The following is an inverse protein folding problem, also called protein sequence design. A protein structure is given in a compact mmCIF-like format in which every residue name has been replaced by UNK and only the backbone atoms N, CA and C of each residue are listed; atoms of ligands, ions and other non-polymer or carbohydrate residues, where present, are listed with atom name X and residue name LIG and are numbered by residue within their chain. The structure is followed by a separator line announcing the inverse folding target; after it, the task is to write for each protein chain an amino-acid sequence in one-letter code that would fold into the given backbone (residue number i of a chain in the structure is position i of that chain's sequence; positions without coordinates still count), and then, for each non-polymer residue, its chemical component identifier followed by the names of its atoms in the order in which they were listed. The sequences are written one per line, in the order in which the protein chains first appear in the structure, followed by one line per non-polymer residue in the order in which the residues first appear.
data_IF_997481265643
#
_entry.id   IF_997481265643
#
_cell.length_a   1.000
_cell.length_b   1.000
_cell.length_c   1.000
_cell.angle_alpha   90.00
_cell.angle_beta   90.00
_cell.angle_gamma   90.00
#
_symmetry.space_group_name_H-M   'P 1'
#
loop_
_entity.id
_entity.type
_entity.pdbx_description
1 polymer ?
#
# COMPACT_ATOMS: atom_id res chain seq x y z
N UNK A 1 0.16 -74.05 -2.20
CA UNK A 1 -0.36 -73.06 -3.22
C UNK A 1 -1.31 -72.22 -2.49
N UNK A 2 -2.08 -72.02 -1.67
CA UNK A 2 -2.54 -70.99 -1.22
C UNK A 2 -2.38 -70.06 -0.10
N UNK A 3 -1.22 -70.51 0.82
CA UNK A 3 -0.42 -69.86 1.68
C UNK A 3 0.73 -69.11 0.72
N UNK A 4 1.33 -69.52 -0.24
CA UNK A 4 2.22 -69.04 -1.34
C UNK A 4 1.62 -68.07 -2.14
N UNK A 5 0.15 -68.02 -2.30
CA UNK A 5 -0.43 -66.77 -3.07
C UNK A 5 -0.06 -65.57 -2.20
N UNK A 6 -0.83 -65.83 -0.97
CA UNK A 6 -1.30 -65.00 0.40
C UNK A 6 0.01 -64.29 0.55
N UNK A 7 1.14 -64.81 0.77
CA UNK A 7 2.31 -64.73 0.90
C UNK A 7 3.13 -63.70 0.03
N UNK A 8 2.89 -63.71 -1.41
CA UNK A 8 2.86 -63.15 -2.81
C UNK A 8 2.27 -61.86 -2.20
N UNK A 9 0.83 -61.84 -2.31
CA UNK A 9 -0.40 -60.40 -1.99
C UNK A 9 0.81 -59.54 -1.25
N UNK A 10 0.64 -60.43 0.12
CA UNK A 10 1.22 -59.31 1.22
C UNK A 10 2.45 -58.82 0.81
N UNK A 11 3.64 -59.49 0.32
CA UNK A 11 4.48 -58.51 -0.19
C UNK A 11 4.93 -57.18 -1.40
N UNK A 12 3.62 -57.73 -2.04
CA UNK A 12 3.08 -57.05 -3.40
C UNK A 12 2.66 -55.66 -2.55
N UNK A 13 2.05 -56.18 -1.76
CA UNK A 13 1.44 -54.35 -0.70
C UNK A 13 2.37 -53.77 -0.28
N UNK A 14 3.59 -53.99 0.17
CA UNK A 14 4.86 -53.27 1.30
C UNK A 14 5.33 -52.19 0.40
N UNK A 15 5.25 -52.42 -0.98
CA UNK A 15 6.22 -52.10 -2.01
C UNK A 15 5.25 -50.75 -2.81
N UNK A 16 3.65 -50.86 -2.41
CA UNK A 16 3.21 -49.71 -3.16
C UNK A 16 3.08 -48.35 -1.89
N UNK A 17 3.52 -48.11 -0.66
CA UNK A 17 3.51 -47.23 -0.06
C UNK A 17 5.16 -46.26 0.47
N UNK A 18 5.90 -46.64 -0.64
CA UNK A 18 6.94 -45.99 -0.69
C UNK A 18 6.92 -44.54 -1.35
N UNK A 19 6.35 -43.76 -0.71
CA UNK A 19 6.99 -42.46 -1.13
C UNK A 19 8.44 -41.61 -1.15
N UNK A 20 8.40 -41.44 -2.74
CA UNK A 20 10.13 -40.80 -2.83
C UNK A 20 10.36 -39.71 -1.99
N UNK A 21 11.28 -39.47 -1.81
CA UNK A 21 12.37 -37.85 -0.57
C UNK A 21 11.85 -36.94 -2.03
N UNK A 22 11.67 -37.18 -3.39
CA UNK A 22 11.26 -35.98 -3.92
C UNK A 22 9.79 -35.63 -3.71
N UNK A 23 8.60 -36.59 -3.83
CA UNK A 23 7.39 -36.35 -2.94
C UNK A 23 7.20 -35.27 -2.24
N UNK A 24 7.95 -36.45 -1.24
CA UNK A 24 7.73 -35.00 0.34
C UNK A 24 8.43 -33.99 -0.12
N UNK A 25 9.47 -33.69 -0.61
CA UNK A 25 10.53 -32.29 -0.76
C UNK A 25 9.23 -31.22 -1.61
N UNK A 26 8.43 -31.82 -2.85
CA UNK A 26 7.58 -31.11 -3.43
C UNK A 26 6.50 -30.48 -2.60
N UNK A 27 5.41 -31.78 -1.72
CA UNK A 27 4.57 -31.40 -1.07
C UNK A 27 5.17 -30.04 0.54
N UNK A 28 5.54 -30.36 0.75
CA UNK A 28 7.06 -29.18 1.58
C UNK A 28 6.62 -28.06 1.16
N UNK A 29 7.11 -28.07 -0.21
CA UNK A 29 7.58 -26.74 -0.83
C UNK A 29 6.46 -26.36 -1.24
N UNK A 30 5.36 -26.92 -1.28
CA UNK A 30 4.01 -26.63 -2.33
C UNK A 30 3.41 -25.64 -0.71
N UNK A 31 3.18 -26.78 0.45
CA UNK A 31 2.71 -26.19 1.81
C UNK A 31 3.57 -25.43 1.83
N UNK A 32 4.58 -24.81 2.12
CA UNK A 32 5.32 -23.62 2.56
C UNK A 32 4.37 -21.99 1.55
N UNK A 33 4.78 -22.63 0.32
CA UNK A 33 4.11 -21.76 -0.79
C UNK A 33 2.62 -21.17 -0.71
N UNK A 34 1.59 -22.65 0.00
CA UNK A 34 0.89 -22.34 0.27
C UNK A 34 0.46 -21.23 1.66
N UNK A 35 1.59 -21.27 2.73
CA UNK A 35 1.64 -20.63 3.83
C UNK A 35 1.97 -19.01 3.54
N UNK A 36 2.64 -19.08 2.47
CA UNK A 36 2.88 -17.52 2.41
C UNK A 36 2.05 -16.75 1.39
N UNK A 37 0.85 -17.43 0.69
CA UNK A 37 0.32 -16.89 0.17
C UNK A 37 -1.41 -16.44 1.49
N UNK A 38 -1.22 -16.81 2.57
CA UNK A 38 -2.19 -17.38 3.41
C UNK A 38 -1.86 -15.84 4.60
N UNK A 39 -0.45 -15.51 4.17
CA UNK A 39 -0.55 -13.96 5.74
C UNK A 39 -1.11 -13.47 4.76
N UNK A 40 -1.73 -12.48 5.46
CA UNK A 40 -2.13 -11.25 5.35
C UNK A 40 -0.88 -9.60 5.31
N UNK A 41 -0.50 -9.99 4.04
CA UNK A 41 0.37 -9.43 3.28
C UNK A 41 0.02 -7.50 3.60
N UNK A 42 -1.11 -7.19 3.91
CA UNK A 42 -1.41 -5.95 3.65
C UNK A 42 -0.88 -4.66 4.12
N UNK A 43 -0.29 -4.80 5.52
CA UNK A 43 -0.19 -4.10 6.81
C UNK A 43 1.25 -4.32 6.93
N UNK A 44 2.56 -3.51 6.72
CA UNK A 44 3.79 -3.44 7.03
C UNK A 44 3.66 -3.55 8.55
N UNK A 45 5.08 -4.24 9.18
CA UNK A 45 5.43 -3.97 10.50
C UNK A 45 5.79 -2.77 11.05
N UNK A 46 7.00 -2.04 10.04
CA UNK A 46 7.12 -0.92 10.60
C UNK A 46 6.87 -0.35 9.58
N UNK A 47 6.28 1.56 9.58
CA UNK A 47 5.59 2.46 8.89
C UNK A 47 6.88 2.69 8.45
N UNK A 48 6.68 3.55 6.84
CA UNK A 48 7.60 4.30 6.60
C UNK A 48 7.77 5.76 7.66
N UNK A 49 9.22 6.85 7.67
CA UNK A 49 10.04 7.02 8.41
C UNK A 49 10.13 7.90 7.42
N UNK A 50 10.33 9.43 7.62
CA UNK A 50 10.78 11.06 7.45
C UNK A 50 11.71 10.93 8.26
N UNK A 51 12.56 12.10 7.59
CA UNK A 51 13.85 12.75 8.69
C UNK A 51 13.37 13.37 9.68
N UNK A 52 13.72 12.56 11.39
CA UNK A 52 13.23 13.53 12.18
C UNK A 52 12.36 12.44 13.12
N UNK A 53 11.50 11.73 12.52
CA UNK A 53 10.79 10.71 12.85
C UNK A 53 11.50 9.31 13.57
N UNK A 54 11.68 9.06 14.97
CA UNK A 54 12.31 7.92 15.39
C UNK A 54 11.23 6.88 15.22
N UNK A 55 12.13 5.65 15.27
CA UNK A 55 11.56 4.12 15.08
C UNK A 55 10.57 3.85 16.52
N UNK A 56 10.08 4.62 17.23
CA UNK A 56 9.23 4.15 18.58
C UNK A 56 8.43 4.51 18.65
N UNK A 57 7.05 4.18 19.71
CA UNK A 57 5.68 3.70 19.40
C UNK A 57 4.85 4.68 18.61
N UNK A 58 5.24 6.02 18.93
CA UNK A 58 5.04 6.64 17.64
C UNK A 58 5.29 7.33 16.50
N UNK A 59 6.03 5.76 15.55
CA UNK A 59 6.57 6.17 14.43
C UNK A 59 5.29 6.46 13.14
N UNK A 60 3.69 5.59 13.33
CA UNK A 60 2.64 5.91 12.67
C UNK A 60 2.31 7.38 12.95
N UNK A 61 1.70 7.39 13.68
CA UNK A 61 1.75 9.07 14.24
C UNK A 61 2.58 10.21 13.50
N UNK A 62 3.67 10.16 13.39
CA UNK A 62 4.72 10.94 12.92
C UNK A 62 4.80 11.13 11.64
N UNK A 63 4.35 9.83 11.14
CA UNK A 63 4.86 9.46 9.31
C UNK A 63 3.38 10.07 8.85
N UNK A 64 2.46 9.83 9.57
CA UNK A 64 0.81 10.57 9.25
C UNK A 64 0.55 12.10 9.41
N UNK A 65 1.35 12.53 10.19
CA UNK A 65 1.60 14.16 10.66
C UNK A 65 2.33 14.64 9.32
N UNK A 66 3.97 14.39 9.26
CA UNK A 66 4.62 14.81 8.28
C UNK A 66 4.51 14.57 6.81
N UNK A 67 3.21 12.87 6.51
CA UNK A 67 2.90 13.10 5.21
C UNK A 67 1.54 14.44 4.86
N UNK A 68 0.85 14.40 6.10
CA UNK A 68 0.27 15.85 5.75
C UNK A 68 0.81 17.08 5.64
N UNK A 69 2.02 17.64 6.13
CA UNK A 69 2.32 18.71 6.05
C UNK A 69 3.40 18.62 5.07
N UNK A 70 3.58 18.06 4.59
CA UNK A 70 4.04 17.33 3.08
C UNK A 70 3.31 17.72 1.63
N UNK A 71 2.09 17.22 1.60
CA UNK A 71 0.83 17.05 1.28
C UNK A 71 0.54 18.39 0.85
N UNK A 72 0.58 19.37 2.08
CA UNK A 72 -0.42 20.67 2.55
C UNK A 72 0.80 21.59 1.59
N UNK A 73 1.82 21.56 1.71
CA UNK A 73 2.97 22.46 1.15
C UNK A 73 3.03 22.24 -0.32
N UNK A 74 3.02 20.74 -0.58
CA UNK A 74 2.73 21.18 -2.30
C UNK A 74 1.71 21.31 -2.66
N UNK A 75 0.90 21.35 -2.08
CA UNK A 75 -1.00 22.06 -2.11
C UNK A 75 -0.91 23.65 -1.89
N UNK A 76 -0.26 24.07 -1.04
CA UNK A 76 -0.11 25.53 -0.85
C UNK A 76 0.23 26.58 -1.40
N UNK A 77 1.00 26.25 -2.71
CA UNK A 77 1.46 26.86 -3.75
C UNK A 77 0.56 27.80 -4.01
N UNK A 78 0.18 29.05 -4.34
CA UNK A 78 -0.56 29.79 -3.94
C UNK A 78 -1.65 29.89 -5.37
N UNK A 79 -1.85 29.11 -6.41
CA UNK A 79 -2.68 28.58 -7.55
C UNK A 79 -3.76 28.01 -7.43
N UNK A 80 -3.85 27.15 -6.25
CA UNK A 80 -4.63 26.02 -6.38
C UNK A 80 -5.97 26.74 -5.93
N UNK A 81 -6.51 27.60 -6.54
CA UNK A 81 -8.05 27.77 -6.68
C UNK A 81 -9.04 26.80 -7.22
N UNK A 82 -9.59 26.24 -6.20
CA UNK A 82 -10.94 25.40 -6.44
C UNK A 82 -12.18 25.97 -6.23
N UNK A 83 -12.94 26.57 -7.24
CA UNK A 83 -13.95 26.53 -8.13
C UNK A 83 -14.73 25.50 -7.38
N UNK A 84 -15.05 26.07 -5.65
CA UNK A 84 -16.39 25.33 -5.15
C UNK A 84 -16.78 26.35 -4.24
N UNK A 85 -18.50 25.91 -3.91
CA UNK A 85 -19.07 26.94 -3.22
C UNK A 85 -19.19 26.51 -1.39
N UNK A 86 -18.34 25.14 -1.22
CA UNK A 86 -18.30 24.89 0.29
C UNK A 86 -17.11 24.33 0.49
N UNK A 87 -16.38 24.39 1.73
CA UNK A 87 -15.05 23.10 2.21
C UNK A 87 -15.61 21.66 1.77
N UNK A 88 -14.79 21.03 1.36
CA UNK A 88 -15.06 19.21 0.95
C UNK A 88 -14.04 18.67 1.41
N UNK A 89 -14.04 17.29 1.21
CA UNK A 89 -12.03 16.14 1.73
C UNK A 89 -12.62 15.78 0.46
N UNK A 90 -11.71 15.36 -0.12
CA UNK A 90 -11.37 13.97 -0.79
C UNK A 90 -10.28 12.98 -0.64
N UNK A 91 -10.31 11.97 -0.41
CA UNK A 91 -9.94 10.55 -0.21
C UNK A 91 -8.58 10.47 -1.32
N UNK A 92 -7.54 10.80 -0.89
CA UNK A 92 -5.99 10.38 -1.73
C UNK A 92 -5.72 9.37 -1.72
N UNK A 93 -5.40 8.42 -2.74
CA UNK A 93 -4.59 7.36 -1.98
C UNK A 93 -3.06 7.38 -2.59
N UNK A 94 -2.06 7.57 -1.67
CA UNK A 94 -0.42 7.61 -1.59
C UNK A 94 0.04 6.20 -1.45
N UNK A 95 1.00 5.68 -2.65
CA UNK A 95 1.69 4.70 -2.33
C UNK A 95 3.37 5.34 -2.14
N UNK A 96 3.93 4.46 -1.21
CA UNK A 96 5.26 4.66 -0.87
C UNK A 96 5.70 3.07 -1.46
N UNK A 97 6.60 3.57 -2.58
CA UNK A 97 7.41 2.12 -3.03
C UNK A 97 8.45 1.82 -2.00
N UNK A 98 9.29 0.18 -2.21
CA UNK A 98 10.42 -0.12 -1.63
C UNK A 98 11.52 0.61 -1.64
N UNK A 99 11.31 1.78 -2.50
CA UNK A 99 13.01 2.26 -2.18
C UNK A 99 12.52 3.69 -1.45
N UNK A 100 11.33 4.11 -1.04
CA UNK A 100 10.95 5.25 -0.18
C UNK A 100 10.20 6.52 -1.51
N UNK A 101 9.98 6.78 -2.29
CA UNK A 101 9.85 7.19 -3.17
C UNK A 101 7.56 6.92 -3.23
N UNK A 102 7.26 8.60 -2.77
CA UNK A 102 6.29 8.62 -2.47
C UNK A 102 5.39 9.13 -4.04
N UNK A 103 3.96 8.26 -4.17
CA UNK A 103 3.61 8.46 -5.55
C UNK A 103 2.38 8.72 -5.29
N UNK A 104 1.29 9.91 -5.99
CA UNK A 104 -0.08 9.76 -5.93
C UNK A 104 -0.62 8.70 -7.18
N UNK A 105 -2.06 7.81 -6.70
CA UNK A 105 -2.07 6.97 -7.32
C UNK A 105 -3.33 7.42 -8.09
N UNK A 106 -3.91 8.12 -7.36
CA UNK A 106 -5.56 8.49 -7.48
C UNK A 106 -6.20 9.04 -6.27
N UNK A 107 -7.69 10.01 -6.80
CA UNK A 107 -8.94 9.46 -5.82
C UNK A 107 -9.24 7.73 -5.68
N UNK A 108 -9.51 7.69 -4.09
CA UNK A 108 -10.11 6.79 -3.52
C UNK A 108 -11.50 6.26 -4.38
N UNK A 109 -12.35 7.38 -5.05
CA UNK A 109 -13.92 7.14 -5.90
C UNK A 109 -12.82 7.35 -7.07
N UNK A 110 -13.80 6.09 -7.85
CA UNK A 110 -13.69 5.80 -9.58
C UNK A 110 -14.35 7.54 -9.93
N UNK A 111 -13.93 8.33 -10.37
CA UNK A 111 -13.88 9.83 -10.69
C UNK A 111 -15.00 9.57 -11.38
N UNK A 112 -16.21 9.71 -10.90
CA UNK A 112 -18.14 9.78 -11.50
C UNK A 112 -18.01 10.81 -11.95
N UNK A 113 -17.56 12.22 -11.37
CA UNK A 113 -18.62 13.02 -12.13
C UNK A 113 -17.15 14.39 -12.73
N UNK A 114 -17.47 15.56 -13.34
CA UNK A 114 -16.57 16.27 -14.14
C UNK A 114 -15.63 17.04 -13.16
N UNK A 115 -16.21 17.21 -11.53
CA UNK A 115 -15.45 17.82 -10.82
C UNK A 115 -14.29 17.18 -10.09
N UNK A 116 -14.48 15.78 -9.70
CA UNK A 116 -13.36 14.80 -9.64
C UNK A 116 -12.53 14.77 -10.17
N UNK A 117 -12.97 14.28 -12.04
CA UNK A 117 -11.65 14.48 -12.32
C UNK A 117 -11.05 15.65 -12.00
N UNK A 118 -11.49 16.97 -12.44
CA UNK A 118 -10.46 18.10 -12.03
C UNK A 118 -9.54 18.15 -11.32
N UNK A 119 -10.30 18.33 -10.06
CA UNK A 119 -9.81 17.80 -8.40
C UNK A 119 -8.75 16.97 -8.72
N UNK A 120 -8.78 15.13 -9.10
CA UNK A 120 -7.66 14.00 -9.86
C UNK A 120 -6.20 14.73 -10.31
N UNK A 121 -7.01 15.39 -11.24
CA UNK A 121 -5.89 16.39 -12.60
C UNK A 121 -4.68 16.68 -11.90
N UNK A 122 -5.59 17.54 -10.87
CA UNK A 122 -4.59 18.51 -10.78
C UNK A 122 -3.93 18.44 -9.21
N UNK A 123 -4.55 17.54 -8.47
CA UNK A 123 -3.84 16.53 -7.62
C UNK A 123 -2.96 15.68 -8.52
N UNK A 124 -2.95 15.19 -9.06
CA UNK A 124 -1.57 14.30 -9.83
C UNK A 124 -0.82 15.00 -10.36
N UNK A 125 -0.96 16.72 -10.74
CA UNK A 125 0.00 17.45 -11.41
C UNK A 125 1.12 18.05 -10.03
N UNK A 126 0.53 18.12 -8.51
CA UNK A 126 1.05 18.91 -7.47
C UNK A 126 1.48 17.89 -6.98
N UNK A 127 1.18 16.56 -6.65
CA UNK A 127 2.09 15.53 -5.98
C UNK A 127 2.30 14.57 -6.68
N UNK A 128 3.14 14.65 -7.97
CA UNK A 128 3.52 14.03 -8.70
C UNK A 128 5.27 13.48 -8.05
N UNK A 129 5.69 14.32 -7.42
CA UNK A 129 7.02 14.27 -6.47
C UNK A 129 6.59 14.98 -5.50
N UNK A 130 6.44 14.08 -4.19
CA UNK A 130 6.27 14.72 -2.41
C UNK A 130 7.94 14.82 -2.11
N UNK A 131 8.36 13.54 -2.07
CA UNK A 131 9.62 13.37 -0.99
C UNK A 131 10.03 11.98 -1.14
N UNK A 132 11.47 11.72 -1.22
CA UNK A 132 12.04 10.21 -0.49
C UNK A 132 12.28 10.42 1.20
N UNK A 133 11.40 8.82 1.48
CA UNK A 133 11.73 8.43 2.74
C UNK A 133 12.34 7.32 3.08
N UNK A 134 12.19 7.03 4.55
CA UNK A 134 12.15 5.02 4.26
C UNK A 134 11.15 4.34 4.08
N UNK A 135 11.31 3.24 3.52
CA UNK A 135 10.45 2.30 2.82
C UNK A 135 9.35 1.18 4.43
N UNK A 136 8.56 1.21 3.92
CA UNK A 136 7.82 0.67 5.22
C UNK A 136 8.55 -0.85 5.07
N UNK A 137 8.69 -1.67 6.39
CA UNK A 137 9.53 -2.92 5.92
C UNK A 137 8.43 -4.29 6.45
N UNK A 138 8.21 -5.11 6.04
CA UNK A 138 7.83 -6.15 6.82
C UNK A 138 9.06 -7.38 6.87
N UNK A 139 8.79 -7.77 8.12
CA UNK A 139 10.18 -8.82 8.59
C UNK A 139 11.30 -7.95 8.23
N UNK A 140 11.42 -7.22 8.25
CA UNK A 140 13.31 -6.78 7.72
C UNK A 140 13.33 -6.52 6.19
N UNK A 141 12.28 -6.45 5.01
CA UNK A 141 12.10 -6.43 4.07
C UNK A 141 11.55 -5.14 3.11
N UNK A 142 11.99 -4.46 2.97
CA UNK A 142 11.44 -3.25 2.28
C UNK A 142 9.97 -3.65 1.26
N UNK A 143 8.49 -2.97 1.84
CA UNK A 143 7.74 -3.30 1.25
C UNK A 143 7.17 -2.19 0.73
N UNK A 144 6.41 -1.82 -0.62
CA UNK A 144 5.65 -1.25 -0.97
C UNK A 144 4.18 -1.14 0.35
N UNK A 145 3.44 0.33 0.47
CA UNK A 145 2.88 0.26 0.82
C UNK A 145 1.76 1.56 0.45
N UNK A 146 0.89 1.13 1.13
CA UNK A 146 -0.43 2.57 0.22
C UNK A 146 -1.05 2.97 1.24
N UNK A 147 -1.70 4.30 1.14
CA UNK A 147 -2.05 5.01 2.33
C UNK A 147 -3.35 6.08 1.96
N UNK A 148 -4.35 6.12 2.10
CA UNK A 148 -5.58 6.98 2.49
C UNK A 148 -5.47 8.23 2.88
N UNK A 149 -5.15 9.35 2.34
CA UNK A 149 -5.08 10.33 3.26
C UNK A 149 -6.60 11.76 2.97
N UNK A 150 -6.97 12.22 3.70
CA UNK A 150 -8.14 13.09 3.35
C UNK A 150 -7.49 14.18 3.07
N UNK A 151 -7.64 15.04 1.95
CA UNK A 151 -7.10 16.22 1.35
C UNK A 151 -8.60 16.90 1.84
N UNK A 152 -8.34 18.18 2.66
CA UNK A 152 -9.42 19.45 2.69
C UNK A 152 -8.55 20.40 1.92
N UNK A 153 -10.08 20.53 0.94
CA UNK A 153 -10.69 21.81 -0.23
C UNK A 153 -11.40 22.79 0.37
N UNK A 154 -10.33 23.99 0.15
CA UNK A 154 -11.36 25.32 0.55
C UNK A 154 -11.74 25.54 -0.70
N UNK A 155 -12.66 26.87 -0.60
CA UNK A 155 -13.42 27.35 -1.73
C UNK A 155 -12.20 28.24 -2.55
N UNK A 156 -11.83 28.59 -3.62
CA UNK A 156 -11.22 29.91 -3.53
C UNK A 156 -11.90 31.27 -3.25
N UNK A 157 -11.24 31.67 -2.12
CA UNK A 157 -11.37 33.12 -1.42
C UNK A 157 -11.38 33.99 -2.28
N UNK A 158 -12.06 34.85 -2.94
CA UNK A 158 -11.31 36.15 -3.77
C UNK A 158 -11.12 37.09 -3.01
N UNK A 159 -9.97 37.66 -3.17
CA UNK A 159 -8.77 38.11 -2.53
C UNK A 159 -9.75 39.64 -2.25
N UNK A 160 -9.55 40.43 -1.06
CA UNK A 160 -10.30 41.47 -1.34
C UNK A 160 -9.53 42.53 -2.07
N UNK A 161 -7.69 42.40 -2.81
CA UNK A 161 -7.09 43.27 -3.61
C UNK A 161 -7.71 43.54 -5.23
N UNK A 162 -8.74 42.29 -5.50
CA UNK A 162 -9.36 42.76 -7.07
C UNK A 162 -10.71 43.94 -7.11
N UNK A 163 -11.34 44.35 -5.69
CA UNK A 163 -11.97 45.23 -5.54
C UNK A 163 -11.67 46.61 -5.69
N UNK A 164 -10.20 46.79 -5.35
CA UNK A 164 -9.51 48.24 -6.12
C UNK A 164 -8.88 48.29 -7.60
N UNK A 165 -9.78 48.12 -8.41
CA UNK A 165 -9.24 48.88 -9.96
C UNK A 165 -10.33 48.91 -10.62
#
# INVERSE_FOLDING_TARGET
MRLTILLVIMIGAITASCRTEVQKKQEASQLAQKRFQEIDLSQPDKYPLFDGCGELDNAANCFFEKLQEQVVLKLNDHHLQFEMSQRDSVMVQLLVDKKGNISYQGLQSDAVNDRERSIDSLLRVRLQHICKIEPAYKQNVPVNSSYLLPVILKPATVQPDDLSN
#
